data_IF_477440999754
#
_entry.id   IF_477440999754
#
_cell.length_a   1.000
_cell.length_b   1.000
_cell.length_c   1.000
_cell.angle_alpha   90.00
_cell.angle_beta   90.00
_cell.angle_gamma   90.00
#
_symmetry.space_group_name_H-M   'P 1'
#
loop_
_entity.id
_entity.type
_entity.pdbx_description
1 polymer ?
#
# COMPACT_ATOMS: atom_id res chain seq x y z
N UNK A 1 -4.54 48.04 -22.99
CA UNK A 1 -4.01 47.36 -22.37
C UNK A 1 -3.39 46.51 -23.82
N UNK A 2 -1.82 46.13 -23.43
CA UNK A 2 -1.06 45.67 -24.66
C UNK A 2 -1.72 44.58 -25.50
N UNK A 3 -1.04 44.48 -26.41
CA UNK A 3 -2.33 43.14 -27.18
C UNK A 3 -1.33 41.84 -26.92
N UNK A 4 0.05 41.93 -26.30
CA UNK A 4 0.32 40.48 -25.61
C UNK A 4 -0.68 40.48 -24.20
N UNK A 5 -0.85 41.65 -23.46
CA UNK A 5 -1.69 41.22 -22.70
C UNK A 5 -2.84 40.18 -22.19
N UNK A 6 -3.75 40.52 -23.23
CA UNK A 6 -4.85 40.12 -24.17
C UNK A 6 -4.88 39.16 -24.30
N UNK A 7 -3.57 38.50 -25.21
CA UNK A 7 -3.20 37.23 -25.77
C UNK A 7 -2.65 36.23 -24.26
N UNK A 8 -2.10 36.48 -23.37
CA UNK A 8 -2.08 35.99 -22.17
C UNK A 8 -3.21 35.59 -21.32
N UNK A 9 -3.85 36.59 -21.13
CA UNK A 9 -4.90 35.99 -20.55
C UNK A 9 -6.04 35.39 -20.84
N UNK A 10 -6.08 35.75 -22.75
CA UNK A 10 -7.15 34.42 -23.26
C UNK A 10 -6.59 32.89 -22.89
N UNK A 11 -4.54 32.64 -22.80
CA UNK A 11 -4.21 31.67 -23.01
C UNK A 11 -4.62 30.80 -21.58
N UNK A 12 -4.47 31.96 -20.44
CA UNK A 12 -4.89 31.34 -19.19
C UNK A 12 -6.10 31.54 -19.13
N UNK A 13 -7.44 31.56 -19.61
CA UNK A 13 -8.84 31.23 -19.45
C UNK A 13 -9.31 30.38 -20.13
N UNK A 14 -8.76 29.84 -20.92
CA UNK A 14 -8.72 28.44 -21.89
C UNK A 14 -7.73 27.89 -20.93
N UNK A 15 -6.90 27.85 -20.27
CA UNK A 15 -6.25 26.85 -19.34
C UNK A 15 -6.92 26.42 -18.56
N UNK A 16 -7.86 27.21 -17.44
CA UNK A 16 -8.89 26.93 -16.89
C UNK A 16 -9.89 26.64 -17.15
N UNK A 17 -10.33 26.96 -18.29
CA UNK A 17 -11.59 26.23 -19.12
C UNK A 17 -11.58 24.62 -19.32
N UNK A 18 -10.10 24.26 -19.92
CA UNK A 18 -9.97 22.44 -20.56
C UNK A 18 -9.45 22.21 -19.44
N UNK A 19 -9.04 22.73 -17.69
CA UNK A 19 -9.06 22.34 -16.58
C UNK A 19 -9.93 21.78 -16.34
N UNK A 20 -11.06 22.83 -16.05
CA UNK A 20 -12.59 23.09 -15.46
C UNK A 20 -13.60 21.36 -15.93
N UNK A 21 -13.32 21.35 -17.54
CA UNK A 21 -14.10 20.48 -18.42
C UNK A 21 -12.70 19.33 -18.09
N UNK A 22 -12.09 19.02 -17.41
CA UNK A 22 -11.38 17.79 -17.35
C UNK A 22 -10.57 17.60 -18.14
N UNK A 23 -10.40 17.62 -19.37
CA UNK A 23 -9.83 17.52 -20.94
C UNK A 23 -8.13 17.51 -20.41
N UNK A 24 -7.54 18.27 -19.55
CA UNK A 24 -6.23 17.85 -19.46
C UNK A 24 -5.96 16.43 -18.89
N UNK A 25 -6.87 16.04 -17.81
CA UNK A 25 -6.86 14.68 -17.30
C UNK A 25 -7.26 13.62 -17.87
N UNK A 26 -8.13 13.80 -18.44
CA UNK A 26 -8.58 12.26 -19.70
C UNK A 26 -7.06 12.40 -20.83
N UNK A 27 -6.94 13.43 -21.49
CA UNK A 27 -5.81 13.37 -21.98
C UNK A 27 -4.34 12.84 -21.26
N UNK A 28 -4.06 13.39 -20.26
CA UNK A 28 -2.98 12.96 -19.40
C UNK A 28 -3.32 10.98 -18.97
N UNK A 29 -4.39 10.48 -18.86
CA UNK A 29 -4.68 9.20 -18.42
C UNK A 29 -4.33 8.28 -19.99
N UNK A 30 -5.31 9.11 -20.71
CA UNK A 30 -4.45 8.24 -22.25
C UNK A 30 -3.13 8.52 -22.70
N UNK A 31 -2.66 9.83 -22.52
CA UNK A 31 -0.88 9.52 -22.73
C UNK A 31 -0.32 8.76 -21.83
N UNK A 32 -0.48 8.29 -20.31
CA UNK A 32 -0.12 7.70 -19.46
C UNK A 32 -0.03 6.19 -20.16
N UNK A 33 -1.24 5.86 -20.22
CA UNK A 33 -1.61 4.48 -20.76
C UNK A 33 -0.95 4.28 -21.64
N UNK A 34 -0.77 4.96 -22.78
CA UNK A 34 -0.21 5.15 -24.03
C UNK A 34 1.18 4.78 -23.71
N UNK A 35 1.63 5.30 -23.37
CA UNK A 35 3.16 5.63 -22.76
C UNK A 35 3.62 3.91 -22.28
N UNK A 36 2.57 3.74 -21.42
CA UNK A 36 2.88 1.75 -20.51
C UNK A 36 3.01 1.09 -21.10
N UNK A 37 1.65 1.01 -22.29
CA UNK A 37 1.96 0.06 -23.37
C UNK A 37 2.68 0.29 -24.03
N UNK A 38 2.98 0.97 -25.02
CA UNK A 38 4.29 1.27 -25.99
C UNK A 38 5.11 0.85 -25.37
N UNK A 39 5.72 0.85 -24.09
CA UNK A 39 6.84 0.67 -23.20
C UNK A 39 7.16 -1.11 -22.81
N UNK A 40 5.21 -1.41 -22.63
CA UNK A 40 5.74 -2.73 -22.55
C UNK A 40 5.55 -4.10 -23.98
N UNK A 41 5.37 -3.02 -25.02
CA UNK A 41 5.44 -3.52 -26.28
C UNK A 41 7.00 -3.74 -26.59
N UNK A 42 7.66 -2.26 -26.73
CA UNK A 42 9.12 -2.18 -26.59
C UNK A 42 10.34 -3.08 -26.10
N UNK A 43 9.90 -2.98 -24.76
CA UNK A 43 11.09 -3.60 -23.85
C UNK A 43 9.70 -4.45 -23.18
N UNK A 44 9.38 -5.81 -23.03
CA UNK A 44 8.51 -6.34 -22.38
C UNK A 44 9.48 -7.08 -21.55
N UNK A 45 8.75 -6.60 -20.23
CA UNK A 45 9.78 -7.33 -19.02
C UNK A 45 8.85 -8.38 -18.62
N UNK A 46 9.97 -9.47 -19.00
CA UNK A 46 9.53 -10.74 -18.76
C UNK A 46 8.70 -10.88 -16.84
N UNK A 47 7.39 -11.03 -16.99
CA UNK A 47 7.15 -11.70 -15.81
C UNK A 47 7.58 -12.81 -14.83
N UNK A 48 8.12 -12.96 -14.03
CA UNK A 48 8.85 -13.58 -13.20
C UNK A 48 7.61 -15.00 -13.13
N UNK A 49 8.00 -16.16 -13.25
CA UNK A 49 7.14 -17.32 -13.18
C UNK A 49 6.86 -17.88 -12.07
N UNK A 50 7.55 -17.07 -10.43
CA UNK A 50 7.54 -17.35 -9.36
C UNK A 50 6.99 -16.68 -8.86
N UNK A 51 6.13 -15.58 -9.17
CA UNK A 51 5.48 -14.64 -8.63
C UNK A 51 3.94 -14.69 -8.98
N UNK A 52 2.76 -14.43 -7.66
CA UNK A 52 1.88 -15.05 -7.16
C UNK A 52 1.64 -13.86 -6.50
N UNK A 53 0.41 -13.10 -7.82
CA UNK A 53 -0.64 -11.71 -7.26
C UNK A 53 -1.49 -12.32 -6.68
N UNK A 54 -2.41 -11.88 -5.56
CA UNK A 54 -3.61 -12.20 -5.46
C UNK A 54 -4.32 -10.45 -4.95
N UNK A 55 -4.69 -10.42 -5.99
CA UNK A 55 -5.34 -8.76 -6.00
C UNK A 55 -6.74 -8.64 -6.02
N UNK A 56 -7.36 -8.02 -5.23
CA UNK A 56 -8.81 -7.56 -4.97
C UNK A 56 -9.49 -6.65 -6.06
N UNK A 57 -10.45 -7.20 -7.09
CA UNK A 57 -10.70 -6.81 -7.77
C UNK A 57 -12.47 -6.24 -7.38
N UNK A 58 -13.34 -5.84 -8.47
CA UNK A 58 -14.54 -5.73 -8.74
C UNK A 58 -15.21 -7.05 -8.69
N UNK A 59 -15.01 -8.02 -9.14
CA UNK A 59 -15.47 -9.68 -9.01
C UNK A 59 -15.21 -9.72 -7.48
N UNK A 60 -13.86 -9.75 -7.29
CA UNK A 60 -13.92 -10.20 -5.54
C UNK A 60 -14.76 -9.27 -4.48
N UNK A 61 -14.75 -7.98 -5.27
CA UNK A 61 -16.00 -7.16 -3.84
C UNK A 61 -17.41 -7.55 -3.74
N UNK A 62 -17.89 -7.44 -5.47
CA UNK A 62 -19.21 -8.23 -5.84
C UNK A 62 -19.65 -9.59 -5.01
N UNK A 63 -18.53 -10.42 -4.74
CA UNK A 63 -18.56 -11.78 -4.19
C UNK A 63 -18.42 -11.86 -2.67
N UNK A 64 -18.02 -10.99 -2.15
CA UNK A 64 -16.86 -10.99 -0.68
C UNK A 64 -17.88 -9.57 -0.21
N UNK A 65 -18.09 -8.59 -0.25
CA UNK A 65 -18.77 -7.52 -0.09
C UNK A 65 -17.48 -6.54 -0.38
N UNK A 66 -17.77 -5.61 0.14
CA UNK A 66 -16.45 -4.36 1.18
C UNK A 66 -15.34 -4.86 1.54
N UNK A 67 -14.66 -4.23 1.16
CA UNK A 67 -13.07 -5.12 2.13
C UNK A 67 -12.94 -5.10 3.39
N UNK A 68 -13.37 -3.29 3.94
CA UNK A 68 -13.55 -3.36 5.38
C UNK A 68 -14.42 -3.91 6.46
N UNK A 69 -15.19 -4.98 5.84
CA UNK A 69 -15.91 -5.69 6.57
C UNK A 69 -15.18 -7.42 6.09
N UNK A 70 -14.34 -7.67 5.70
CA UNK A 70 -13.59 -8.81 5.46
C UNK A 70 -13.03 -9.61 6.77
N UNK A 71 -13.92 -10.44 7.48
CA UNK A 71 -13.08 -11.14 8.98
C UNK A 71 -12.17 -11.39 8.47
N UNK A 72 -10.69 -11.71 9.54
CA UNK A 72 -9.44 -11.44 9.64
C UNK A 72 -9.26 -13.40 9.29
N UNK A 73 -9.73 -14.53 9.51
CA UNK A 73 -10.54 -15.54 9.47
C UNK A 73 -10.06 -15.74 7.78
N UNK A 74 -10.12 -14.88 6.93
CA UNK A 74 -10.68 -15.05 5.53
C UNK A 74 -8.70 -15.39 5.19
N UNK A 75 -8.06 -14.24 5.62
CA UNK A 75 -6.47 -14.05 5.33
C UNK A 75 -6.26 -15.01 6.19
N UNK A 76 -5.92 -15.45 7.21
CA UNK A 76 -5.47 -16.97 7.97
C UNK A 76 -5.78 -17.67 7.03
N UNK A 77 -7.25 -17.94 6.31
CA UNK A 77 -7.07 -18.88 5.41
C UNK A 77 -6.57 -19.41 4.23
N UNK A 78 -6.34 -17.95 3.55
CA UNK A 78 -5.36 -17.48 2.45
C UNK A 78 -4.10 -17.91 2.52
N UNK A 79 -3.20 -17.56 3.94
CA UNK A 79 -2.10 -18.10 4.68
C UNK A 79 -1.60 -19.60 4.70
N UNK A 80 -3.14 -20.12 4.88
CA UNK A 80 -3.21 -21.52 4.81
C UNK A 80 -2.44 -22.06 3.15
N UNK A 81 -3.41 -21.73 2.19
CA UNK A 81 -3.48 -22.07 0.98
C UNK A 81 -2.12 -22.06 0.32
N UNK A 82 -1.25 -20.68 0.77
CA UNK A 82 -0.05 -20.29 0.76
C UNK A 82 1.28 -20.40 1.47
N UNK A 83 0.98 -21.76 1.99
CA UNK A 83 2.23 -22.29 3.05
C UNK A 83 3.58 -22.74 2.47
N UNK A 84 3.49 -23.07 1.27
CA UNK A 84 4.32 -23.18 0.41
C UNK A 84 5.16 -21.97 -0.44
N UNK A 85 4.65 -20.68 -0.30
CA UNK A 85 5.26 -19.17 -0.28
C UNK A 85 6.73 -19.32 -0.17
N UNK A 86 7.70 -19.13 -0.72
CA UNK A 86 8.97 -18.91 -0.46
C UNK A 86 8.83 -17.38 0.94
N UNK A 87 7.99 -16.37 0.42
CA UNK A 87 7.33 -15.26 1.36
C UNK A 87 6.30 -15.01 0.99
N UNK A 88 5.67 -13.87 1.56
CA UNK A 88 3.89 -13.52 1.52
C UNK A 88 4.29 -12.31 1.64
N UNK A 89 3.78 -11.07 1.12
CA UNK A 89 3.55 -9.97 1.09
C UNK A 89 2.25 -9.42 1.30
N UNK A 90 1.61 -9.00 2.16
CA UNK A 90 0.46 -8.39 2.51
C UNK A 90 0.45 -6.67 2.22
N UNK A 91 -0.23 -5.82 1.24
CA UNK A 91 -0.46 -5.13 1.14
C UNK A 91 -1.72 -4.42 1.69
N UNK A 92 -2.52 -5.18 3.16
CA UNK A 92 -3.55 -4.73 3.67
C UNK A 92 -3.21 -4.07 5.12
N UNK A 93 -3.19 -2.79 5.62
CA UNK A 93 -2.98 -2.83 6.83
C UNK A 93 -3.76 -2.75 7.79
N UNK A 94 -3.45 -3.62 8.84
CA UNK A 94 -4.24 -4.21 10.06
C UNK A 94 -4.00 -3.27 11.17
N UNK A 95 -4.44 -1.77 11.23
CA UNK A 95 -4.03 -1.42 12.57
C UNK A 95 -4.69 -1.32 13.70
N UNK A 96 -6.19 -1.75 13.57
CA UNK A 96 -7.09 -1.81 14.18
C UNK A 96 -7.62 -2.77 14.88
N UNK A 97 -8.29 -3.50 15.65
CA UNK A 97 -8.52 -4.34 16.29
C UNK A 97 -9.97 -4.71 15.06
N UNK A 98 -10.37 -6.24 14.93
CA UNK A 98 -11.78 -6.46 14.47
C UNK A 98 -12.80 -6.42 15.34
N UNK A 99 -13.87 -5.60 15.44
CA UNK A 99 -14.43 -5.43 16.56
C UNK A 99 -15.77 -6.27 16.43
N UNK A 100 -15.78 -6.82 15.23
CA UNK A 100 -17.37 -7.90 15.18
C UNK A 100 -16.70 -9.15 15.36
N UNK A 101 -15.33 -9.12 14.96
CA UNK A 101 -14.74 -10.78 14.86
C UNK A 101 -13.19 -10.73 15.56
N UNK A 102 -13.22 -10.50 17.03
CA UNK A 102 -11.98 -10.61 17.76
C UNK A 102 -11.01 -12.41 17.50
N UNK A 103 -11.74 -13.03 17.42
CA UNK A 103 -11.16 -14.73 17.18
C UNK A 103 -10.77 -14.43 15.89
N UNK A 104 -11.25 -13.57 14.68
CA UNK A 104 -10.52 -13.53 13.51
C UNK A 104 -8.77 -12.89 13.42
N UNK A 105 -8.58 -12.40 14.74
CA UNK A 105 -7.36 -11.45 15.06
C UNK A 105 -6.57 -12.20 15.08
N UNK A 106 -6.83 -13.25 16.25
CA UNK A 106 -6.23 -14.06 16.80
C UNK A 106 -5.70 -15.14 15.66
N UNK A 107 -6.87 -15.81 14.95
CA UNK A 107 -6.41 -16.66 14.19
C UNK A 107 -5.54 -16.35 13.09
N UNK A 108 -6.01 -14.94 12.56
CA UNK A 108 -5.00 -14.29 11.67
C UNK A 108 -2.92 -14.50 12.15
N UNK A 109 -2.90 -13.60 13.53
CA UNK A 109 -1.96 -13.79 13.96
C UNK A 109 -0.99 -15.46 14.20
N UNK A 110 -2.00 -16.29 14.46
CA UNK A 110 -1.52 -17.37 14.14
C UNK A 110 -0.87 -18.48 13.05
N UNK A 111 -1.68 -17.93 12.09
CA UNK A 111 -1.40 -18.20 10.78
C UNK A 111 -0.39 -17.50 10.12
N UNK A 112 -0.18 -15.93 10.49
CA UNK A 112 0.97 -15.81 10.31
C UNK A 112 2.33 -16.07 10.84
N UNK A 113 2.46 -16.41 12.44
CA UNK A 113 3.61 -17.24 13.31
C UNK A 113 3.89 -18.59 12.58
N UNK A 114 2.60 -19.49 12.14
CA UNK A 114 3.13 -20.55 11.45
C UNK A 114 3.36 -20.68 10.20
N UNK A 115 3.22 -19.39 9.95
CA UNK A 115 3.95 -19.18 7.77
C UNK A 115 5.06 -19.16 7.97
N UNK A 116 5.83 -17.77 9.01
CA UNK A 116 6.95 -17.52 9.39
C UNK A 116 7.65 -17.08 8.07
N UNK A 117 7.57 -16.35 7.62
CA UNK A 117 6.96 -15.83 6.22
C UNK A 117 6.55 -15.08 5.21
N UNK A 118 6.25 -13.86 6.19
CA UNK A 118 5.11 -12.73 6.21
C UNK A 118 5.29 -12.10 6.34
N UNK A 119 5.02 -11.03 5.21
CA UNK A 119 5.72 -9.40 5.45
C UNK A 119 4.62 -8.44 5.65
N UNK A 120 4.44 -7.79 6.87
CA UNK A 120 3.15 -7.00 6.72
C UNK A 120 3.54 -5.49 6.47
N UNK A 121 2.51 -4.48 6.03
CA UNK A 121 3.19 -3.51 6.09
C UNK A 121 2.73 -2.48 7.06
N UNK A 122 3.64 -1.84 7.19
CA UNK A 122 3.12 -0.49 8.30
C UNK A 122 2.61 1.26 7.41
N UNK A 123 2.35 1.95 8.20
CA UNK A 123 1.93 3.16 7.28
C UNK A 123 2.02 4.54 8.33
N UNK A 124 2.62 5.12 7.35
CA UNK A 124 3.78 7.08 7.86
C UNK A 124 2.55 7.67 7.91
N UNK A 125 2.01 8.38 9.15
CA UNK A 125 1.37 9.06 9.19
C UNK A 125 2.20 10.24 9.59
N UNK A 126 1.79 11.22 8.56
CA UNK A 126 2.01 12.85 9.07
C UNK A 126 1.21 13.60 9.75
N UNK A 127 1.95 14.07 10.75
CA UNK A 127 1.75 15.06 11.70
C UNK A 127 0.58 14.49 12.49
N UNK A 128 0.09 13.08 13.53
CA UNK A 128 -0.17 12.77 14.38
C UNK A 128 0.51 12.54 15.33
N UNK A 129 -0.25 12.74 16.54
CA UNK A 129 0.97 12.22 17.79
C UNK A 129 -0.01 11.40 18.39
N UNK A 130 1.28 10.25 18.19
CA UNK A 130 1.11 8.71 18.61
C UNK A 130 0.76 8.59 20.03
N UNK A 131 0.15 7.72 20.38
CA UNK A 131 -0.47 7.23 21.65
C UNK A 131 1.04 6.59 22.64
N UNK A 132 1.05 6.59 23.70
CA UNK A 132 2.11 5.75 23.98
C UNK A 132 2.42 4.20 24.10
N UNK A 133 1.38 3.35 23.94
CA UNK A 133 0.83 1.90 23.19
C UNK A 133 1.26 2.18 21.55
N UNK A 134 1.24 3.31 20.74
CA UNK A 134 1.93 3.31 18.98
C UNK A 134 3.51 3.54 19.27
N UNK A 135 3.56 4.31 20.41
CA UNK A 135 4.96 4.84 20.31
C UNK A 135 5.81 3.08 21.19
N UNK A 136 5.53 2.53 21.48
CA UNK A 136 6.19 1.43 21.99
C UNK A 136 6.36 0.45 21.20
N UNK A 137 4.98 0.35 20.47
CA UNK A 137 4.88 -0.92 19.06
C UNK A 137 5.68 -0.10 17.93
N UNK A 138 5.71 1.10 17.60
CA UNK A 138 6.68 1.92 16.93
C UNK A 138 8.26 1.42 17.28
N UNK A 139 8.36 1.39 18.72
CA UNK A 139 10.05 0.89 19.02
C UNK A 139 10.29 -0.25 18.36
N UNK A 140 9.30 -0.97 18.47
CA UNK A 140 9.65 -2.63 18.73
C UNK A 140 9.55 -2.72 16.72
N UNK A 141 8.87 -2.48 15.76
CA UNK A 141 8.82 -2.31 14.36
C UNK A 141 10.56 -1.80 14.09
N UNK A 142 10.63 -0.87 15.05
CA UNK A 142 12.28 -0.25 14.57
C UNK A 142 12.81 -1.07 14.61
N UNK A 143 12.76 -2.33 16.11
CA UNK A 143 14.13 -3.30 15.93
C UNK A 143 14.32 -4.39 15.17
N UNK A 144 12.70 -4.58 14.61
CA UNK A 144 12.74 -5.85 13.33
C UNK A 144 13.03 -5.33 11.89
N UNK A 145 13.19 -4.13 12.06
CA UNK A 145 14.04 -3.41 10.66
C UNK A 145 15.41 -4.16 10.18
N UNK A 146 15.96 -4.75 9.11
CA UNK A 146 16.59 -4.88 9.06
C UNK A 146 17.93 -3.96 9.01
N UNK A 147 19.16 -4.75 9.95
CA UNK A 147 20.23 -3.63 9.72
C UNK A 147 21.24 -3.14 8.46
N UNK A 148 21.69 -1.96 8.00
CA UNK A 148 21.67 -1.72 6.80
C UNK A 148 23.22 -2.40 7.14
N UNK A 149 23.64 -3.09 6.26
CA UNK A 149 25.03 -3.40 5.91
C UNK A 149 25.95 -2.47 5.83
N UNK A 150 27.04 -1.94 6.67
CA UNK A 150 28.18 -1.35 6.96
C UNK A 150 28.33 -0.71 5.51
N UNK A 151 28.00 0.60 5.27
CA UNK A 151 28.52 1.12 3.90
C UNK A 151 27.61 1.07 2.68
N UNK A 152 26.35 0.23 3.15
CA UNK A 152 24.87 0.58 2.01
C UNK A 152 23.98 2.03 3.18
N UNK A 153 23.79 3.17 2.79
CA UNK A 153 22.71 4.31 2.90
C UNK A 153 21.55 3.71 2.48
N UNK A 154 20.26 3.02 3.47
CA UNK A 154 18.99 2.95 2.41
C UNK A 154 18.52 4.50 2.85
N UNK A 155 18.65 4.77 1.51
CA UNK A 155 18.13 6.18 1.08
C UNK A 155 16.09 6.42 1.49
N UNK A 156 16.07 6.21 3.09
CA UNK A 156 14.47 6.48 3.06
C UNK A 156 14.42 7.84 3.17
N UNK A 157 13.33 7.98 2.37
CA UNK A 157 13.27 9.69 2.10
C UNK A 157 12.71 10.50 3.69
N UNK A 158 13.23 10.73 4.47
CA UNK A 158 12.79 11.98 5.49
C UNK A 158 11.88 10.97 6.06
N UNK A 159 12.01 10.15 6.71
CA UNK A 159 10.89 8.87 7.80
C UNK A 159 11.23 9.21 9.10
N UNK A 160 10.20 9.73 9.63
CA UNK A 160 10.56 10.04 11.23
C UNK A 160 10.24 9.16 11.83
N UNK A 161 10.73 8.16 11.48
CA UNK A 161 10.67 6.71 12.08
C UNK A 161 9.43 6.37 13.68
N UNK A 162 9.99 7.46 13.61
CA UNK A 162 8.47 7.98 15.48
C UNK A 162 7.43 8.36 14.69
N UNK A 163 6.64 7.90 13.44
CA UNK A 163 5.47 8.35 12.42
C UNK A 163 5.35 6.98 12.23
N UNK A 164 6.04 6.15 12.42
CA UNK A 164 5.01 4.83 12.00
C UNK A 164 3.84 4.39 12.80
N UNK A 165 3.36 3.75 12.31
CA UNK A 165 1.79 3.23 12.74
C UNK A 165 2.26 1.83 12.33
N UNK A 166 2.74 1.14 13.11
CA UNK A 166 2.69 -0.73 12.66
C UNK A 166 1.04 -1.20 12.86
N UNK A 167 1.23 -2.40 11.87
CA UNK A 167 -0.32 -3.64 12.44
C UNK A 167 -0.16 -3.36 13.61
N UNK A 168 -1.65 -4.50 14.16
CA UNK A 168 -1.58 -4.86 15.53
C UNK A 168 -0.72 -5.58 16.10
N UNK A 169 -0.66 -5.49 17.66
CA UNK A 169 0.70 -6.15 18.29
C UNK A 169 0.60 -7.42 18.14
N UNK A 170 -0.45 -8.20 17.80
CA UNK A 170 -0.53 -9.83 18.05
C UNK A 170 0.17 -9.87 16.60
N UNK A 171 -0.11 -9.18 15.41
CA UNK A 171 0.56 -9.39 13.80
C UNK A 171 1.90 -8.53 13.80
N UNK A 172 2.08 -7.63 14.60
CA UNK A 172 4.05 -7.30 14.81
C UNK A 172 4.41 -8.73 15.64
N UNK A 173 3.98 -9.48 16.07
CA UNK A 173 4.60 -10.06 17.02
C UNK A 173 4.87 -11.41 16.24
N UNK A 174 3.80 -11.70 15.21
CA UNK A 174 3.88 -12.75 14.50
C UNK A 174 4.77 -12.91 12.92
N UNK A 175 5.25 -11.27 12.26
CA UNK A 175 5.62 -11.18 11.42
C UNK A 175 6.99 -11.57 11.88
#
# INVERSE_FOLDING_TARGET
MPVWQKSVIGVLVLMVLMKSLGVTDSLNRWLTDAHWRFRAHIRPIPFPDDILIVAIDDKSLRKLGRLRYWSRKRYAQLLERLRLAKAVGIDILFAEPDEKDPQGDAAFAAAVRHHGRVVLPFHQWQGRILSEEEREATKRLKLKLPTVAKGKTLHVPFAFAETFQPPLPSLLDAA
#
